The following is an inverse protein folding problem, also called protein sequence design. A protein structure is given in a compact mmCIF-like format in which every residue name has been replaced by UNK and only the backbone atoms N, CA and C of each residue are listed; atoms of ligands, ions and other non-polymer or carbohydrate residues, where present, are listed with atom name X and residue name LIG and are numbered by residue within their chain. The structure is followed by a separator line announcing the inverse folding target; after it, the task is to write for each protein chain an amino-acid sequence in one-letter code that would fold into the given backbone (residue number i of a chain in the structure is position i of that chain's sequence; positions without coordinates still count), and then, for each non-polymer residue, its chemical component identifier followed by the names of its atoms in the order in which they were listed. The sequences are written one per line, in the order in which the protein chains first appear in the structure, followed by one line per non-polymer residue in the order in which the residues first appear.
data_IF_397983908294
#
_entry.id   IF_397983908294
#
_cell.length_a   1.000
_cell.length_b   1.000
_cell.length_c   1.000
_cell.angle_alpha   90.00
_cell.angle_beta   90.00
_cell.angle_gamma   90.00
#
_symmetry.space_group_name_H-M   'P 1'
#
loop_
_entity.id
_entity.type
_entity.pdbx_description
1 polymer ?
#
# COMPACT_ATOMS: atom_id res chain seq x y z
N UNK A 1 34.25 40.05 65.36
CA UNK A 1 33.11 40.54 64.78
C UNK A 1 33.19 40.45 63.55
N UNK A 2 32.50 38.98 62.82
CA UNK A 2 31.74 38.20 61.06
C UNK A 2 32.60 38.73 60.19
N UNK A 3 32.55 37.42 59.92
CA UNK A 3 32.95 37.68 57.83
C UNK A 3 32.06 36.45 57.52
N UNK A 4 31.00 36.92 56.93
CA UNK A 4 30.13 35.92 56.05
C UNK A 4 30.50 35.27 55.03
N UNK A 5 30.84 33.76 55.19
CA UNK A 5 30.75 32.65 54.90
C UNK A 5 30.31 32.90 52.94
N UNK A 6 31.79 32.16 52.26
CA UNK A 6 31.84 31.70 50.82
C UNK A 6 31.11 30.61 50.77
N UNK A 7 30.11 30.08 50.91
CA UNK A 7 29.00 28.74 50.93
C UNK A 7 28.38 29.33 49.04
N UNK A 8 28.79 29.79 48.21
CA UNK A 8 27.75 29.40 47.27
C UNK A 8 28.00 29.66 45.76
N UNK A 9 28.86 28.82 45.69
CA UNK A 9 29.25 28.16 44.19
C UNK A 9 29.65 26.94 43.63
N UNK A 10 29.93 25.78 44.66
CA UNK A 10 29.80 24.50 43.95
C UNK A 10 29.13 23.29 44.31
N UNK A 11 27.65 23.44 44.18
CA UNK A 11 26.24 23.20 44.10
C UNK A 11 26.21 23.43 42.41
N UNK A 12 26.28 24.51 41.72
CA UNK A 12 26.00 24.54 40.70
C UNK A 12 26.67 23.61 39.02
N UNK A 13 27.47 23.50 39.30
CA UNK A 13 28.25 22.20 38.28
C UNK A 13 27.33 21.15 38.49
N UNK A 14 27.75 20.49 40.27
CA UNK A 14 27.45 19.26 40.04
C UNK A 14 25.46 18.66 39.48
N UNK A 15 24.73 19.83 39.58
CA UNK A 15 23.66 20.19 38.76
C UNK A 15 23.49 20.01 36.86
N UNK A 16 24.71 21.03 36.40
CA UNK A 16 24.61 20.97 35.09
C UNK A 16 25.20 19.46 34.49
N UNK A 17 26.11 18.98 35.29
CA UNK A 17 26.90 17.69 34.67
C UNK A 17 26.13 16.52 35.13
N UNK A 18 24.55 16.53 35.69
CA UNK A 18 23.99 15.66 35.95
C UNK A 18 22.77 15.61 34.85
N UNK A 19 22.73 17.19 35.09
CA UNK A 19 21.57 17.30 33.47
C UNK A 19 22.00 17.28 32.24
N UNK A 20 23.50 17.25 32.21
CA UNK A 20 23.57 16.96 30.60
C UNK A 20 23.96 15.65 30.75
N UNK A 21 24.11 14.88 31.81
CA UNK A 21 24.17 13.02 32.07
C UNK A 21 23.21 12.66 31.12
N UNK A 22 21.90 13.15 31.77
CA UNK A 22 20.30 12.61 31.65
C UNK A 22 20.08 13.17 30.73
N UNK A 23 20.42 14.25 29.74
CA UNK A 23 19.91 14.57 28.40
C UNK A 23 20.65 13.55 27.34
N UNK A 24 22.07 12.91 27.84
CA UNK A 24 22.99 12.48 27.01
C UNK A 24 21.84 11.22 27.06
N UNK A 25 21.96 10.32 28.12
CA UNK A 25 20.54 9.09 28.49
C UNK A 25 19.83 9.41 27.69
N UNK A 26 18.89 10.61 27.10
CA UNK A 26 17.51 10.17 27.21
C UNK A 26 17.82 10.25 25.24
N UNK A 27 19.06 11.19 25.08
CA UNK A 27 19.17 11.22 23.56
C UNK A 27 19.45 9.53 23.68
N UNK A 28 20.38 9.14 24.41
CA UNK A 28 20.32 7.61 23.67
C UNK A 28 19.03 6.47 23.97
N UNK A 29 18.47 6.88 24.71
CA UNK A 29 17.25 5.92 24.58
C UNK A 29 15.72 6.48 23.46
N UNK A 30 16.07 7.39 22.98
CA UNK A 30 15.22 7.64 21.81
C UNK A 30 15.57 6.36 21.02
N UNK A 31 14.60 5.46 20.82
CA UNK A 31 14.84 4.64 19.64
C UNK A 31 14.86 5.47 18.40
N UNK A 32 15.96 5.60 17.80
CA UNK A 32 15.79 6.14 15.95
C UNK A 32 14.27 5.30 15.66
N UNK A 33 13.88 5.98 15.41
CA UNK A 33 12.84 5.89 14.54
C UNK A 33 12.92 5.79 13.25
N UNK A 34 13.33 4.46 13.09
CA UNK A 34 13.81 4.34 11.93
C UNK A 34 12.59 5.18 11.04
N UNK A 35 13.12 6.23 10.20
CA UNK A 35 12.29 6.92 9.23
C UNK A 35 12.04 5.81 8.02
N UNK A 36 10.47 5.95 7.62
CA UNK A 36 9.70 5.20 6.71
C UNK A 36 10.57 5.87 5.66
N UNK A 37 11.39 5.39 3.83
CA UNK A 37 10.61 3.78 4.07
C UNK A 37 11.66 2.67 4.56
N UNK A 38 11.21 1.97 5.50
CA UNK A 38 12.40 0.57 5.73
C UNK A 38 12.85 -0.14 5.22
N UNK A 39 13.95 -0.44 5.07
CA UNK A 39 14.78 -0.99 3.80
C UNK A 39 14.36 -2.42 3.90
N UNK A 40 14.65 -3.79 2.68
CA UNK A 40 13.92 -4.82 2.26
C UNK A 40 14.66 -5.67 3.18
N UNK A 41 15.58 -5.37 3.83
CA UNK A 41 16.42 -5.84 4.65
C UNK A 41 16.19 -5.95 6.38
N UNK A 42 15.16 -5.26 6.41
CA UNK A 42 15.08 -4.67 7.91
C UNK A 42 14.42 -5.68 8.29
N UNK A 43 14.35 -5.66 9.81
CA UNK A 43 14.38 -6.90 10.73
C UNK A 43 12.07 -6.12 10.33
N UNK A 44 12.13 -5.78 10.55
CA UNK A 44 10.07 -5.17 10.43
C UNK A 44 9.73 -5.98 8.77
N UNK A 45 10.57 -5.43 7.50
CA UNK A 45 10.23 -6.25 6.38
C UNK A 45 10.12 -7.73 6.71
N UNK A 46 11.12 -8.18 7.33
CA UNK A 46 11.32 -9.56 7.28
C UNK A 46 10.17 -10.43 8.23
N UNK A 47 9.63 -9.72 9.10
CA UNK A 47 8.56 -10.32 10.55
C UNK A 47 7.61 -9.98 9.28
N UNK A 48 7.21 -8.83 8.73
CA UNK A 48 6.53 -9.16 7.91
C UNK A 48 6.20 -10.28 6.56
N UNK A 49 7.39 -10.16 6.09
CA UNK A 49 7.28 -11.45 5.29
C UNK A 49 6.86 -13.06 5.80
N UNK A 50 7.52 -13.08 7.18
CA UNK A 50 7.42 -14.60 7.58
C UNK A 50 6.30 -14.60 8.28
N UNK A 51 5.14 -12.76 8.98
CA UNK A 51 3.95 -13.19 8.83
C UNK A 51 2.72 -13.65 7.85
N UNK A 52 2.99 -13.45 6.35
CA UNK A 52 2.34 -13.80 5.81
C UNK A 52 2.63 -15.12 5.09
N UNK A 53 4.03 -14.93 5.56
CA UNK A 53 4.09 -16.74 5.29
C UNK A 53 3.84 -18.00 5.60
N UNK A 54 3.49 -17.40 7.01
CA UNK A 54 2.65 -18.37 8.17
C UNK A 54 0.92 -18.32 7.96
N UNK A 55 0.77 -17.03 7.07
CA UNK A 55 -0.75 -17.06 6.85
C UNK A 55 -1.03 -17.61 5.58
N UNK A 56 -0.12 -18.49 5.17
CA UNK A 56 -0.64 -19.03 3.64
C UNK A 56 -1.44 -19.90 4.00
N UNK A 57 -2.32 -20.67 3.54
CA UNK A 57 -3.07 -21.79 3.28
C UNK A 57 -2.87 -22.47 2.69
N UNK A 58 -3.10 -24.22 2.47
CA UNK A 58 -2.87 -25.07 1.74
C UNK A 58 -3.19 -24.88 0.28
N UNK A 59 -3.94 -24.30 0.12
CA UNK A 59 -4.90 -23.98 -1.53
C UNK A 59 -3.77 -22.82 -1.60
N UNK A 60 -3.08 -22.44 -1.28
CA UNK A 60 -2.15 -21.04 -1.77
C UNK A 60 -2.84 -20.11 -1.24
N UNK A 61 -4.26 -19.44 -0.92
CA UNK A 61 -4.58 -18.54 -0.57
C UNK A 61 -3.73 -17.84 0.39
N UNK A 62 -4.07 -16.33 0.86
CA UNK A 62 -3.59 -15.40 2.40
C UNK A 62 -4.86 -14.69 2.35
N UNK A 63 -5.74 -15.04 3.23
CA UNK A 63 -7.09 -14.21 3.58
C UNK A 63 -7.93 -14.59 2.41
N UNK A 64 -8.46 -13.54 1.73
CA UNK A 64 -9.73 -13.97 0.28
C UNK A 64 -8.67 -14.01 -0.52
N UNK A 65 -9.51 -14.05 -1.55
CA UNK A 65 -8.94 -13.36 -3.22
C UNK A 65 -8.28 -11.93 -3.30
N UNK A 66 -8.80 -10.72 -2.49
CA UNK A 66 -8.31 -9.82 -2.42
C UNK A 66 -7.00 -9.26 -1.76
N UNK A 67 -7.53 -10.09 -0.18
CA UNK A 67 -5.89 -10.29 0.51
C UNK A 67 -4.60 -11.08 -0.10
N UNK A 68 -4.64 -11.94 -0.64
CA UNK A 68 -3.99 -12.61 -1.58
C UNK A 68 -3.30 -11.64 -2.88
N UNK A 69 -4.48 -11.17 -3.68
CA UNK A 69 -3.77 -10.25 -4.54
C UNK A 69 -2.75 -9.10 -3.78
N UNK A 70 -3.62 -8.47 -3.00
CA UNK A 70 -2.61 -7.43 -2.39
C UNK A 70 -0.92 -7.88 -1.73
N UNK A 71 -1.14 -9.49 -1.14
CA UNK A 71 0.06 -10.19 -0.55
C UNK A 71 1.18 -10.45 -1.47
N UNK A 72 0.32 -10.81 -2.81
CA UNK A 72 1.25 -10.93 -4.13
C UNK A 72 2.34 -9.97 -4.40
N UNK A 73 1.78 -8.10 -4.69
CA UNK A 73 2.45 -7.13 -4.76
C UNK A 73 3.09 -7.01 -3.13
N UNK A 74 2.89 -6.93 -2.29
CA UNK A 74 3.40 -6.67 -1.41
C UNK A 74 4.71 -7.75 -1.52
N UNK A 75 4.72 -8.85 -1.32
CA UNK A 75 5.61 -10.17 -1.34
C UNK A 75 6.80 -9.90 -2.44
N UNK A 76 5.96 -9.21 -3.59
CA UNK A 76 7.15 -9.31 -4.96
C UNK A 76 7.81 -7.73 -4.99
N UNK A 77 7.86 -6.88 -4.11
CA UNK A 77 8.57 -5.89 -3.98
C UNK A 77 9.36 -6.30 -2.79
N UNK A 78 9.06 -6.56 -1.48
CA UNK A 78 9.57 -6.94 -0.49
C UNK A 78 10.62 -8.24 -0.59
N UNK A 79 10.52 -9.25 -1.12
CA UNK A 79 11.14 -10.09 -1.45
C UNK A 79 11.00 -11.36 -1.44
N UNK A 80 9.96 -12.28 -2.89
CA UNK A 80 9.81 -13.39 -3.14
C UNK A 80 10.92 -14.58 -2.16
N UNK A 81 11.99 -14.54 -2.11
CA UNK A 81 13.09 -15.35 -1.83
C UNK A 81 13.35 -15.46 -0.26
N UNK A 82 12.73 -14.32 0.53
CA UNK A 82 12.51 -14.33 2.00
C UNK A 82 11.24 -14.96 2.24
N UNK A 83 10.25 -14.73 1.74
CA UNK A 83 9.21 -15.05 1.91
C UNK A 83 9.00 -16.77 2.05
N UNK A 84 9.75 -17.31 0.73
CA UNK A 84 9.81 -18.72 0.68
C UNK A 84 10.71 -19.24 1.55
N UNK A 85 11.81 -18.84 2.08
CA UNK A 85 12.65 -19.25 3.02
C UNK A 85 11.79 -19.27 4.89
N UNK A 86 10.98 -18.78 4.59
CA UNK A 86 9.86 -18.82 5.55
C UNK A 86 8.61 -19.65 5.96
N UNK A 87 8.71 -20.42 4.39
CA UNK A 87 7.76 -21.69 4.56
C UNK A 87 6.39 -21.12 3.38
N UNK A 88 6.96 -19.93 2.97
CA UNK A 88 6.02 -19.50 2.01
C UNK A 88 6.36 -19.94 0.67
N UNK A 89 4.71 -20.09 -0.21
CA UNK A 89 4.84 -20.67 -1.39
C UNK A 89 4.26 -19.40 -2.36
N UNK A 90 5.01 -18.97 -3.20
CA UNK A 90 5.10 -17.96 -4.00
C UNK A 90 4.03 -18.23 -5.51
N UNK A 91 4.71 -19.38 -5.69
CA UNK A 91 3.68 -20.20 -6.68
C UNK A 91 2.49 -20.52 -6.77
N UNK A 92 2.16 -20.93 -5.42
CA UNK A 92 1.02 -21.13 -5.07
C UNK A 92 -0.10 -20.24 -4.74
N UNK A 93 0.52 -19.37 -4.08
CA UNK A 93 -0.18 -18.05 -4.44
C UNK A 93 -0.49 -17.50 -5.62
N UNK A 94 0.38 -17.62 -6.38
CA UNK A 94 -0.02 -17.06 -7.66
C UNK A 94 -1.28 -17.86 -8.39
N UNK A 95 -1.00 -19.00 -8.40
CA UNK A 95 -2.24 -19.99 -8.95
C UNK A 95 -3.25 -20.37 -7.92
N UNK A 96 -2.85 -19.68 -7.36
CA UNK A 96 -4.48 -19.40 -6.57
C UNK A 96 -5.43 -18.47 -7.54
N UNK A 97 -4.80 -17.11 -7.44
CA UNK A 97 -5.01 -16.14 -8.08
C UNK A 97 -5.89 -15.80 -9.41
N UNK A 98 -4.88 -17.34 -9.80
CA UNK A 98 -5.16 -17.61 -11.28
C UNK A 98 -6.31 -18.61 -11.48
N UNK A 99 -6.41 -19.59 -10.35
CA UNK A 99 -7.55 -20.77 -10.45
C UNK A 99 -9.25 -20.25 -10.02
N UNK A 100 -8.95 -19.30 -8.90
CA UNK A 100 -10.16 -18.22 -8.17
C UNK A 100 -10.46 -16.88 -9.19
N UNK A 101 -10.14 -17.00 -9.81
CA UNK A 101 -10.59 -15.79 -10.77
C UNK A 101 -11.94 -15.32 -10.63
N UNK A 102 -12.63 -14.34 -10.15
CA UNK A 102 -14.09 -14.34 -9.62
C UNK A 102 -14.89 -14.02 -10.93
N UNK A 103 -15.88 -15.04 -10.66
CA UNK A 103 -17.14 -14.95 -11.69
C UNK A 103 -17.53 -13.69 -12.26
N UNK A 104 -17.82 -13.08 -11.57
CA UNK A 104 -18.77 -11.27 -11.50
C UNK A 104 -17.34 -10.20 -10.59
N UNK A 105 -16.37 -10.41 -11.32
CA UNK A 105 -14.94 -9.12 -11.13
C UNK A 105 -15.27 -7.98 -10.97
N UNK A 106 -15.27 -7.02 -9.88
CA UNK A 106 -15.64 -5.61 -9.95
C UNK A 106 -14.45 -4.88 -10.66
N UNK A 107 -14.31 -3.56 -11.06
CA UNK A 107 -13.36 -2.97 -11.59
C UNK A 107 -11.94 -2.90 -10.40
N UNK A 108 -12.37 -2.87 -9.23
CA UNK A 108 -11.14 -3.07 -8.08
C UNK A 108 -10.37 -4.19 -7.82
N UNK A 109 -11.55 -5.44 -8.89
CA UNK A 109 -10.64 -7.09 -8.66
C UNK A 109 -9.83 -6.91 -9.58
N UNK A 110 -10.19 -6.29 -11.08
CA UNK A 110 -9.38 -6.16 -11.85
C UNK A 110 -8.00 -4.78 -11.82
N UNK A 111 -8.83 -3.86 -11.10
CA UNK A 111 -7.24 -3.22 -10.72
C UNK A 111 -5.94 -3.76 -10.00
N UNK A 112 -6.88 -4.50 -9.15
CA UNK A 112 -6.20 -5.12 -7.76
C UNK A 112 -4.93 -5.99 -8.67
N UNK A 113 -5.56 -6.78 -9.17
CA UNK A 113 -5.14 -8.56 -10.00
C UNK A 113 -3.83 -8.03 -10.62
N UNK A 114 -4.28 -6.67 -11.64
CA UNK A 114 -3.55 -6.26 -12.74
C UNK A 114 -2.14 -5.66 -11.94
N UNK A 115 -1.93 -5.21 -11.21
CA UNK A 115 -0.82 -4.23 -9.94
C UNK A 115 0.01 -5.15 -9.34
N UNK A 116 -1.06 -6.63 -9.30
CA UNK A 116 -0.48 -7.88 -8.39
C UNK A 116 0.28 -8.53 -9.40
N UNK A 117 -0.13 -9.08 -10.39
CA UNK A 117 0.29 -9.59 -11.87
C UNK A 117 1.62 -8.30 -12.64
N UNK A 118 1.68 -7.39 -12.43
CA UNK A 118 2.65 -6.30 -12.96
C UNK A 118 4.00 -6.41 -12.35
N UNK A 119 3.39 -6.40 -10.41
CA UNK A 119 4.74 -6.45 -9.43
C UNK A 119 5.43 -8.01 -9.53
N UNK A 120 4.55 -8.98 -9.96
CA UNK A 120 4.57 -10.07 -9.94
C UNK A 120 5.73 -10.61 -11.25
N UNK A 121 5.92 -9.55 -11.76
CA UNK A 121 6.90 -9.94 -13.13
C UNK A 121 5.93 -9.90 -14.40
N UNK A 122 4.80 -10.51 -14.37
CA UNK A 122 4.26 -10.91 -15.44
C UNK A 122 3.41 -10.23 -16.34
N UNK A 123 2.44 -10.43 -17.07
CA UNK A 123 2.08 -9.48 -18.41
C UNK A 123 0.12 -9.86 -18.07
N UNK A 124 -0.62 -8.21 -17.63
CA UNK A 124 -1.91 -8.48 -17.20
C UNK A 124 -2.34 -8.68 -18.57
N UNK A 125 -1.94 -8.45 -19.46
CA UNK A 125 -2.85 -8.48 -20.58
C UNK A 125 -3.35 -10.44 -21.76
N UNK A 126 -2.22 -11.38 -20.88
CA UNK A 126 -2.16 -12.50 -20.84
C UNK A 126 -2.41 -13.44 -19.59
N UNK A 127 -3.41 -12.94 -18.99
CA UNK A 127 -3.53 -13.73 -17.42
C UNK A 127 -4.04 -15.02 -17.51
N UNK A 128 -3.70 -15.82 -17.20
CA UNK A 128 -4.54 -17.41 -17.23
C UNK A 128 -5.65 -17.58 -16.29
N UNK A 129 -6.57 -18.28 -16.53
CA UNK A 129 -7.82 -18.23 -15.57
C UNK A 129 -7.57 -19.95 -15.71
N UNK A 130 -8.49 -20.60 -14.65
CA UNK A 130 -9.10 -21.84 -15.11
C UNK A 130 -9.87 -21.81 -16.24
N UNK A 131 -10.93 -21.05 -16.72
CA UNK A 131 -11.78 -21.24 -18.19
C UNK A 131 -11.19 -20.21 -19.09
N UNK A 132 -9.65 -20.29 -19.24
CA UNK A 132 -8.85 -19.61 -20.49
C UNK A 132 -8.04 -18.24 -19.82
N UNK A 133 -7.52 -17.48 -20.98
CA UNK A 133 -6.42 -16.29 -20.55
C UNK A 133 -7.48 -15.26 -21.01
N UNK A 134 -7.30 -14.22 -20.36
CA UNK A 134 -8.05 -13.33 -20.35
C UNK A 134 -7.39 -11.97 -20.47
N UNK A 135 -7.55 -10.89 -20.66
CA UNK A 135 -6.81 -9.47 -21.05
C UNK A 135 -7.62 -9.33 -20.28
N UNK A 136 -6.64 -8.56 -18.96
CA UNK A 136 -6.95 -7.64 -17.67
C UNK A 136 -7.20 -6.50 -17.56
N UNK A 137 -6.40 -5.45 -18.33
CA UNK A 137 -6.26 -4.19 -18.93
C UNK A 137 -7.92 -3.83 -19.85
N UNK A 138 -8.03 -4.56 -20.53
CA UNK A 138 -9.12 -4.44 -21.39
C UNK A 138 -10.75 -4.72 -20.86
N UNK A 139 -10.59 -5.95 -19.67
CA UNK A 139 -11.39 -5.79 -18.69
C UNK A 139 -11.58 -4.91 -17.72
N UNK A 140 -10.57 -3.76 -16.73
CA UNK A 140 -10.13 -2.69 -16.30
C UNK A 140 -11.39 -1.41 -17.16
N UNK A 141 -10.54 -1.40 -18.39
CA UNK A 141 -11.22 -0.56 -19.22
C UNK A 141 -12.71 -0.31 -19.84
N UNK A 142 -13.26 -1.54 -19.53
CA UNK A 142 -14.28 -2.02 -19.81
C UNK A 142 -15.69 -1.07 -18.94
N UNK A 143 -15.47 -0.61 -17.94
CA UNK A 143 -15.48 0.31 -17.04
C UNK A 143 -15.68 1.88 -17.43
N UNK A 144 -14.87 1.98 -18.37
CA UNK A 144 -14.55 3.52 -18.42
C UNK A 144 -15.54 4.23 -19.25
N UNK A 145 -16.39 4.81 -18.49
CA UNK A 145 -17.36 5.82 -19.24
C UNK A 145 -17.06 7.10 -20.24
N UNK A 146 -16.09 7.34 -20.49
CA UNK A 146 -15.77 8.96 -20.86
C UNK A 146 -15.22 9.27 -20.61
N UNK A 147 -15.25 9.46 -19.06
CA UNK A 147 -15.06 10.28 -17.52
C UNK A 147 -14.00 9.70 -16.76
N UNK A 148 -14.29 8.35 -16.13
CA UNK A 148 -14.26 8.01 -14.96
C UNK A 148 -14.08 6.14 -15.32
N UNK A 149 -13.66 5.89 -14.41
CA UNK A 149 -13.89 4.30 -14.11
C UNK A 149 -15.07 4.06 -13.18
N UNK A 150 -15.76 3.67 -13.98
CA UNK A 150 -17.19 3.30 -12.92
C UNK A 150 -17.95 2.08 -13.22
N UNK A 151 -17.94 1.15 -12.13
CA UNK A 151 -18.96 -0.28 -12.27
C UNK A 151 -19.90 -0.23 -11.12
N UNK A 152 -20.72 0.12 -11.91
CA UNK A 152 -22.51 0.05 -11.71
C UNK A 152 -22.60 -1.13 -10.89
N UNK A 153 -21.95 -2.41 -11.58
CA UNK A 153 -22.61 -3.63 -11.12
C UNK A 153 -22.07 -3.49 -9.05
N UNK A 154 -21.06 -3.02 -8.62
CA UNK A 154 -20.27 -3.13 -7.49
C UNK A 154 -20.36 -1.52 -6.56
N UNK A 155 -21.21 -1.34 -7.19
CA UNK A 155 -21.64 0.44 -6.43
C UNK A 155 -22.30 0.62 -5.40
N UNK A 156 -21.17 0.75 -3.95
CA UNK A 156 -21.59 0.55 -2.47
C UNK A 156 -22.12 2.06 -1.79
N UNK A 157 -21.52 3.37 -3.33
CA UNK A 157 -21.76 4.69 -3.16
C UNK A 157 -22.65 5.36 -3.60
N UNK A 158 -23.40 4.45 -4.64
CA UNK A 158 -24.46 5.18 -5.38
C UNK A 158 -23.82 6.42 -6.61
N UNK A 159 -22.96 5.82 -7.01
CA UNK A 159 -22.01 6.34 -8.44
C UNK A 159 -21.19 7.43 -7.87
N UNK A 160 -20.92 7.53 -5.98
CA UNK A 160 -19.93 8.54 -6.35
C UNK A 160 -18.85 8.18 -5.62
N UNK A 161 -18.30 6.50 -5.55
CA UNK A 161 -17.33 5.85 -4.96
C UNK A 161 -16.19 6.78 -5.61
N UNK A 162 -15.01 7.11 -5.82
CA UNK A 162 -13.86 7.65 -5.97
C UNK A 162 -12.78 6.53 -6.38
N UNK A 163 -12.65 4.94 -5.50
CA UNK A 163 -12.04 4.08 -5.38
C UNK A 163 -11.85 3.06 -6.81
N UNK A 164 -12.19 3.25 -7.55
CA UNK A 164 -12.49 2.72 -8.90
C UNK A 164 -11.38 3.15 -9.59
N UNK A 165 -11.48 4.88 -9.66
CA UNK A 165 -10.56 5.76 -10.25
C UNK A 165 -9.38 5.38 -9.92
N UNK A 166 -9.11 5.68 -8.36
CA UNK A 166 -7.89 5.71 -8.05
C UNK A 166 -6.91 4.69 -7.92
N UNK A 167 -7.51 3.12 -7.83
CA UNK A 167 -7.10 1.56 -8.31
C UNK A 167 -6.73 1.64 -9.78
N UNK A 168 -7.86 2.49 -10.50
CA UNK A 168 -7.97 2.01 -12.18
C UNK A 168 -6.66 2.72 -12.74
N UNK A 169 -6.51 4.06 -12.30
CA UNK A 169 -5.37 4.96 -12.88
C UNK A 169 -4.08 4.22 -12.69
N UNK A 170 -3.74 3.79 -10.98
CA UNK A 170 -2.38 3.11 -10.94
C UNK A 170 -2.01 1.78 -11.56
N UNK A 171 -3.38 1.11 -11.84
CA UNK A 171 -3.50 -0.06 -12.18
C UNK A 171 -3.28 -0.34 -13.94
N UNK A 172 -3.84 0.54 -14.66
CA UNK A 172 -3.82 0.80 -16.34
C UNK A 172 -2.04 1.35 -16.20
N UNK A 173 -1.36 2.63 -16.05
CA UNK A 173 0.02 3.02 -15.96
C UNK A 173 1.00 1.89 -15.47
N UNK A 174 0.84 1.40 -14.77
CA UNK A 174 1.41 0.01 -14.31
C UNK A 174 1.44 -1.78 -15.53
N UNK A 175 0.13 -1.41 -16.24
CA UNK A 175 0.14 -2.14 -17.36
C UNK A 175 0.71 -1.34 -18.63
N UNK A 176 1.32 -0.10 -18.65
CA UNK A 176 1.71 0.52 -19.74
C UNK A 176 1.28 1.00 -20.33
N UNK A 177 -0.01 1.58 -19.63
CA UNK A 177 -0.75 2.93 -20.73
C UNK A 177 -0.19 3.84 -20.49
N UNK A 178 -0.06 4.63 -21.39
CA UNK A 178 0.52 6.02 -21.47
C UNK A 178 -0.11 7.03 -20.92
N UNK A 179 0.58 7.94 -19.99
CA UNK A 179 0.23 8.91 -18.65
C UNK A 179 -0.27 9.78 -19.63
N UNK A 180 -0.26 10.27 -21.18
CA UNK A 180 -0.71 11.33 -22.05
C UNK A 180 -2.01 10.34 -22.89
N UNK A 181 -2.53 9.62 -22.56
CA UNK A 181 -3.73 9.15 -23.15
C UNK A 181 -4.79 9.34 -22.42
N UNK A 182 -6.06 9.37 -23.65
CA UNK A 182 -7.21 9.79 -23.26
C UNK A 182 -7.80 9.60 -21.90
N UNK A 183 -8.08 7.82 -21.39
CA UNK A 183 -8.46 7.78 -20.77
C UNK A 183 -7.55 8.22 -19.12
N UNK A 184 -6.62 8.24 -19.60
CA UNK A 184 -5.42 8.08 -17.67
C UNK A 184 -6.02 9.80 -17.89
N UNK A 185 -6.14 10.74 -18.57
CA UNK A 185 -6.33 12.41 -18.69
C UNK A 185 -7.32 12.59 -17.79
N UNK A 186 -7.99 11.96 -18.75
CA UNK A 186 -10.01 12.04 -18.13
C UNK A 186 -10.27 11.72 -16.60
N UNK A 187 -9.18 10.61 -16.35
CA UNK A 187 -9.43 10.11 -15.03
C UNK A 187 -8.76 11.10 -13.80
N UNK A 188 -7.61 11.25 -14.30
CA UNK A 188 -6.70 12.24 -13.30
C UNK A 188 -7.61 13.97 -13.78
N UNK A 189 -8.52 14.10 -14.52
CA UNK A 189 -9.33 15.04 -14.29
C UNK A 189 -10.06 15.14 -13.34
N UNK A 190 -10.81 13.97 -13.33
CA UNK A 190 -12.42 13.39 -12.95
C UNK A 190 -11.66 13.50 -10.75
N UNK A 191 -10.15 12.98 -10.47
CA UNK A 191 -9.88 12.45 -9.43
C UNK A 191 -9.85 14.24 -8.92
N UNK A 192 -8.45 15.11 -9.77
CA UNK A 192 -8.44 16.58 -9.22
C UNK A 192 -9.49 16.93 -9.13
N UNK A 193 -11.08 17.02 -10.04
CA UNK A 193 -12.28 17.44 -9.56
C UNK A 193 -12.88 17.70 -8.62
N UNK A 194 -12.61 16.27 -7.53
CA UNK A 194 -12.89 16.28 -6.46
C UNK A 194 -12.05 16.23 -5.01
N UNK A 195 -10.81 16.97 -4.87
CA UNK A 195 -10.17 16.85 -4.12
C UNK A 195 -10.96 18.08 -3.45
N UNK A 196 -10.72 17.96 -2.37
CA UNK A 196 -11.49 18.65 -0.64
C UNK A 196 -10.16 20.31 -1.01
N UNK A 197 -11.01 21.24 -0.26
CA UNK A 197 -10.49 22.50 0.14
C UNK A 197 -8.88 22.55 0.66
N UNK A 198 -8.96 21.34 1.62
CA UNK A 198 -7.94 21.05 2.29
C UNK A 198 -6.73 20.19 1.81
N UNK A 199 -6.54 19.94 0.67
CA UNK A 199 -5.82 19.40 -0.49
C UNK A 199 -6.10 17.73 -0.68
N UNK A 200 -6.82 17.34 0.38
CA UNK A 200 -7.12 15.77 0.48
C UNK A 200 -8.13 15.13 -0.52
N UNK A 201 -8.65 13.83 -0.11
CA UNK A 201 -9.51 13.33 -0.58
C UNK A 201 -9.89 12.39 0.05
N UNK A 202 -11.71 12.14 0.05
CA UNK A 202 -12.28 11.20 0.83
C UNK A 202 -12.73 10.09 -0.45
N UNK A 203 -13.57 8.93 0.80
CA UNK A 203 -14.04 8.16 -0.37
C UNK A 203 -14.64 7.98 -0.87
N UNK A 204 -15.92 9.19 -0.80
CA UNK A 204 -16.66 9.55 -2.25
C UNK A 204 -16.40 10.96 -2.91
N UNK A 205 -16.96 11.53 -3.37
CA UNK A 205 -17.26 12.29 -4.45
C UNK A 205 -17.38 14.05 -3.13
N UNK A 206 -17.68 13.42 -2.01
CA UNK A 206 -18.40 14.67 -0.92
C UNK A 206 -17.73 14.34 0.51
N UNK A 207 -17.27 13.33 0.42
CA UNK A 207 -16.69 13.21 1.34
C UNK A 207 -15.75 13.52 2.36
N UNK A 208 -15.35 14.11 3.50
CA UNK A 208 -14.09 14.88 3.88
C UNK A 208 -13.10 13.78 3.56
N UNK A 209 -11.78 14.55 3.45
CA UNK A 209 -10.43 14.17 3.08
C UNK A 209 -9.81 13.25 4.56
N UNK A 210 -9.49 11.95 4.34
CA UNK A 210 -8.78 11.09 4.48
C UNK A 210 -7.72 10.62 4.34
N UNK A 211 -6.95 9.83 5.32
CA UNK A 211 -5.47 9.33 4.96
C UNK A 211 -4.95 8.35 4.35
N UNK A 212 -6.27 7.42 3.93
CA UNK A 212 -6.17 6.62 2.86
C UNK A 212 -6.62 6.60 1.78
N UNK A 213 -7.32 7.45 1.53
CA UNK A 213 -7.64 8.24 0.15
C UNK A 213 -7.09 9.58 -0.34
N UNK A 214 -6.29 10.06 0.53
CA UNK A 214 -5.74 11.29 0.25
C UNK A 214 -3.97 10.96 -0.54
N UNK A 215 -3.32 9.26 0.04
CA UNK A 215 -2.25 8.73 0.07
C UNK A 215 -2.24 8.26 -1.43
#
# INVERSE_FOLDING_TARGET
MDNPSKTGFTMRKTYAISVALVALFLVYVMPVVAAYPYPRDSREVEAALEFLARAQNPDGSIGSYGDSGWAVMAISIAGRKKFESFGGNFSALMDYLRNNWPADPSANDYARTILAVVAAGGNPKKFRTSSGTINLVDGLKGFYDGRRIYDPGHDWAGGTALTDDWWGIMALISAGESKNSEIIQNITSYILSHQNGDGGWGWTETAGSDVDNTA
#
